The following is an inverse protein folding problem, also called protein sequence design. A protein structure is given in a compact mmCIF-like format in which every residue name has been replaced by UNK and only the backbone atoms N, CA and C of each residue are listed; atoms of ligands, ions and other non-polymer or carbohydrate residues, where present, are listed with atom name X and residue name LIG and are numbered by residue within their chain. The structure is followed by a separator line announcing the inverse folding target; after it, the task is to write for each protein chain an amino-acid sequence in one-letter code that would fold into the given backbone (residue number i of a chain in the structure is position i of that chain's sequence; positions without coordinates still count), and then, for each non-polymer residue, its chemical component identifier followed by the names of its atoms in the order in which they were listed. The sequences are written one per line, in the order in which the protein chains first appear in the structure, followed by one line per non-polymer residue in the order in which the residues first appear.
data_IF_740135475264
#
_entry.id   IF_740135475264
#
_cell.length_a   1.000
_cell.length_b   1.000
_cell.length_c   1.000
_cell.angle_alpha   90.00
_cell.angle_beta   90.00
_cell.angle_gamma   90.00
#
_symmetry.space_group_name_H-M   'P 1'
#
loop_
_entity.id
_entity.type
_entity.pdbx_description
1 polymer ?
#
# COMPACT_ATOMS: atom_id res chain seq x y z
N UNK A 1 -10.37 53.09 50.08
CA UNK A 1 -10.37 51.54 49.09
C UNK A 1 -9.30 51.44 48.83
N UNK A 2 -7.53 50.72 50.16
CA UNK A 2 -6.89 49.92 49.23
C UNK A 2 -6.57 48.57 48.50
N UNK A 3 -6.57 48.39 47.17
CA UNK A 3 -6.60 47.34 46.48
C UNK A 3 -4.90 46.99 47.11
N UNK A 4 -5.29 45.79 47.40
CA UNK A 4 -3.73 44.63 48.14
C UNK A 4 -2.95 44.87 46.20
N UNK A 5 -1.79 44.79 46.37
CA UNK A 5 -0.69 44.72 44.91
C UNK A 5 -0.98 43.29 44.66
N UNK A 6 -1.23 42.50 45.81
CA UNK A 6 -0.80 41.27 45.71
C UNK A 6 -2.21 40.03 45.07
N UNK A 7 -3.07 40.80 44.63
CA UNK A 7 -3.92 40.38 44.27
C UNK A 7 -3.93 40.53 42.60
N UNK A 8 -3.33 41.85 42.37
CA UNK A 8 -3.66 42.14 40.96
C UNK A 8 -1.91 41.09 40.40
N UNK A 9 -0.82 40.88 40.84
CA UNK A 9 -0.13 39.75 40.69
C UNK A 9 -0.69 38.32 40.70
N UNK A 10 -1.71 38.11 41.27
CA UNK A 10 -2.60 36.72 40.96
C UNK A 10 -3.13 36.23 39.77
N UNK A 11 -3.90 37.38 39.55
CA UNK A 11 -4.70 37.86 38.25
C UNK A 11 -3.70 37.70 36.97
N UNK A 12 -2.66 38.39 37.36
CA UNK A 12 -1.87 38.47 36.07
C UNK A 12 -0.91 37.00 35.31
N UNK A 13 -0.80 36.22 37.22
CA UNK A 13 -0.28 34.73 36.87
C UNK A 13 -1.11 33.87 35.98
N UNK A 14 -2.53 33.53 36.33
CA UNK A 14 -3.52 33.35 36.22
C UNK A 14 -3.71 33.30 34.04
N UNK A 15 -2.95 33.98 33.59
CA UNK A 15 -2.96 33.66 32.03
C UNK A 15 -2.99 31.78 31.88
N UNK A 16 -3.77 31.25 32.19
CA UNK A 16 -3.87 30.42 31.39
C UNK A 16 -3.91 30.26 30.08
N UNK A 17 -3.29 30.04 29.02
CA UNK A 17 -2.99 29.82 27.65
C UNK A 17 -4.13 28.71 27.26
N UNK A 18 -5.04 28.99 26.76
CA UNK A 18 -6.32 28.30 25.87
C UNK A 18 -5.70 28.27 24.62
N UNK A 19 -5.08 26.92 24.54
CA UNK A 19 -4.99 26.53 23.31
C UNK A 19 -5.84 26.60 22.83
N UNK A 20 -6.73 26.66 21.44
CA UNK A 20 -8.20 26.56 21.24
C UNK A 20 -7.62 24.85 20.78
N UNK A 21 -7.74 23.89 20.75
CA UNK A 21 -8.18 23.00 20.31
C UNK A 21 -8.88 22.77 18.55
N UNK A 22 -8.13 22.88 17.44
CA UNK A 22 -8.82 22.88 16.12
C UNK A 22 -9.46 21.04 16.14
N UNK A 23 -10.82 21.31 16.30
CA UNK A 23 -11.75 19.81 16.19
C UNK A 23 -11.08 19.47 14.39
N UNK A 24 -10.76 18.33 14.24
CA UNK A 24 -10.77 17.48 13.09
C UNK A 24 -11.51 17.96 11.97
N UNK A 25 -12.67 17.74 11.90
CA UNK A 25 -13.79 17.80 10.81
C UNK A 25 -13.49 19.53 10.65
N UNK A 26 -12.76 20.20 10.44
CA UNK A 26 -12.58 21.37 9.91
C UNK A 26 -11.12 22.14 8.96
N UNK A 27 -10.88 20.46 8.90
CA UNK A 27 -10.09 20.85 7.78
C UNK A 27 -10.50 20.80 6.56
N UNK A 28 -10.23 21.98 5.84
CA UNK A 28 -10.74 21.95 4.01
C UNK A 28 -10.06 21.16 3.27
N UNK A 29 -11.12 20.16 2.33
CA UNK A 29 -10.45 19.55 1.12
C UNK A 29 -9.46 19.97 0.15
N UNK A 30 -8.27 19.82 0.06
CA UNK A 30 -6.60 20.23 -0.82
C UNK A 30 -6.96 19.94 -2.04
N UNK A 31 -7.28 20.86 -2.83
CA UNK A 31 -7.45 20.36 -4.30
C UNK A 31 -6.03 20.52 -5.10
N UNK A 32 -4.95 20.74 -4.46
CA UNK A 32 -3.87 20.81 -4.95
C UNK A 32 -2.52 21.00 -4.13
N UNK A 33 -1.36 20.28 -4.66
CA UNK A 33 -0.23 20.05 -3.76
C UNK A 33 0.80 21.16 -3.88
N UNK A 34 0.86 21.38 -2.42
CA UNK A 34 2.01 22.74 -1.87
C UNK A 34 2.48 22.89 -0.15
N UNK A 35 2.85 23.07 0.70
CA UNK A 35 3.65 23.28 1.56
C UNK A 35 2.30 22.98 2.94
N UNK A 36 1.33 23.29 2.43
CA UNK A 36 0.27 22.83 3.14
C UNK A 36 -0.90 21.29 3.10
N UNK A 37 0.45 20.35 2.41
CA UNK A 37 -0.14 19.22 1.67
C UNK A 37 0.40 17.68 3.40
N UNK A 38 -0.10 18.23 4.44
CA UNK A 38 0.48 17.41 5.63
C UNK A 38 -0.64 17.12 6.29
N UNK A 39 -0.59 15.87 7.10
CA UNK A 39 -1.63 15.43 7.72
C UNK A 39 -0.97 16.40 9.54
N UNK A 40 -2.03 16.92 10.38
CA UNK A 40 -1.98 17.62 11.55
C UNK A 40 -2.15 17.00 12.41
N UNK A 41 -1.14 17.19 13.82
CA UNK A 41 -1.65 16.06 14.49
C UNK A 41 -0.99 16.85 15.85
N UNK A 42 -1.74 16.67 17.25
CA UNK A 42 -1.23 17.33 18.15
C UNK A 42 -0.62 16.05 19.51
N UNK A 43 0.29 16.00 19.99
CA UNK A 43 1.04 15.06 20.76
C UNK A 43 1.86 15.27 21.77
N UNK A 44 1.82 15.07 23.03
CA UNK A 44 2.48 15.95 24.56
C UNK A 44 2.16 17.34 24.08
N UNK A 45 1.00 17.83 23.96
CA UNK A 45 0.69 19.34 23.62
C UNK A 45 1.62 20.29 22.36
N UNK A 46 2.21 19.64 21.98
CA UNK A 46 3.01 20.62 20.57
C UNK A 46 2.61 19.89 19.41
N UNK A 47 2.25 20.48 18.43
CA UNK A 47 1.97 20.79 17.38
C UNK A 47 2.87 19.62 16.33
N UNK A 48 2.18 18.70 15.62
CA UNK A 48 3.19 17.88 14.98
C UNK A 48 2.35 18.09 13.55
N UNK A 49 3.51 17.96 12.48
CA UNK A 49 3.08 18.14 11.18
C UNK A 49 4.22 17.08 9.89
N UNK A 50 3.23 15.83 9.61
CA UNK A 50 4.16 15.11 8.31
C UNK A 50 3.57 16.00 7.02
N UNK A 51 4.56 15.39 6.58
CA UNK A 51 4.02 16.41 4.58
C UNK A 51 3.34 15.08 3.97
N UNK A 52 2.82 14.70 3.40
CA UNK A 52 2.37 13.17 2.33
C UNK A 52 3.05 12.20 1.78
N UNK A 53 4.15 13.40 1.43
CA UNK A 53 5.47 12.85 0.54
C UNK A 53 5.88 11.72 1.36
N UNK A 54 5.95 12.20 2.94
CA UNK A 54 7.06 11.19 3.99
C UNK A 54 5.73 10.49 4.58
N UNK A 55 4.66 10.97 4.79
CA UNK A 55 3.20 9.82 5.49
C UNK A 55 3.16 8.49 4.75
N UNK A 56 3.59 8.85 3.04
CA UNK A 56 3.37 7.67 1.61
C UNK A 56 4.33 6.52 2.41
N UNK A 57 4.97 6.79 2.57
CA UNK A 57 6.06 5.48 3.17
C UNK A 57 5.67 4.35 3.80
N UNK A 58 4.76 5.04 4.94
CA UNK A 58 4.01 4.23 5.73
C UNK A 58 2.68 3.85 5.23
N UNK A 59 2.43 3.99 4.42
CA UNK A 59 1.07 3.53 3.80
C UNK A 59 1.41 2.80 2.70
N UNK A 60 2.52 2.78 2.38
CA UNK A 60 2.90 1.50 1.14
C UNK A 60 2.77 -0.13 2.21
N UNK A 61 1.94 -0.93 1.83
CA UNK A 61 2.79 -2.11 2.35
C UNK A 61 4.08 -2.75 2.24
N UNK A 62 4.16 -2.74 2.85
CA UNK A 62 5.52 -3.55 3.73
C UNK A 62 5.31 -4.94 3.39
N UNK A 63 6.02 -5.47 2.27
CA UNK A 63 6.03 -6.96 1.36
C UNK A 63 7.01 -7.37 1.96
N UNK A 64 7.20 -8.46 3.32
CA UNK A 64 8.11 -9.35 3.69
C UNK A 64 7.71 -10.86 2.87
N UNK A 65 8.25 -11.26 1.73
CA UNK A 65 7.74 -12.04 1.03
C UNK A 65 7.95 -13.53 1.68
N UNK A 66 7.19 -14.50 1.85
CA UNK A 66 8.34 -16.10 1.96
C UNK A 66 8.77 -16.83 1.30
N UNK A 67 10.18 -17.09 1.44
CA UNK A 67 11.15 -17.90 0.52
C UNK A 67 10.16 -19.39 0.67
N UNK A 68 10.41 -19.52 -0.78
CA UNK A 68 9.74 -20.78 -1.29
C UNK A 68 10.51 -21.61 -2.27
N UNK A 69 10.73 -22.64 -2.55
CA UNK A 69 11.75 -23.41 -3.08
C UNK A 69 11.01 -23.59 -4.65
N UNK A 70 9.94 -23.09 -5.39
CA UNK A 70 9.28 -23.81 -6.73
C UNK A 70 7.95 -22.69 -6.24
N UNK A 71 8.25 -22.46 -7.94
CA UNK A 71 6.56 -21.77 -8.24
C UNK A 71 5.10 -22.07 -7.53
N UNK A 72 4.51 -21.43 -7.18
CA UNK A 72 3.32 -22.10 -6.39
C UNK A 72 1.94 -22.58 -7.58
N UNK A 73 1.76 -23.25 -7.75
CA UNK A 73 0.69 -23.96 -8.68
C UNK A 73 -0.62 -22.77 -8.79
N UNK A 74 -0.87 -22.71 -10.13
CA UNK A 74 -2.21 -21.63 -10.05
C UNK A 74 -3.31 -21.60 -9.54
N UNK A 75 -3.50 -22.72 -8.82
CA UNK A 75 -4.89 -22.96 -7.79
C UNK A 75 -4.73 -24.25 -6.88
N UNK A 76 -4.88 -24.03 -5.87
CA UNK A 76 -5.20 -25.04 -4.63
C UNK A 76 -4.09 -24.88 -3.63
N UNK A 77 -3.12 -24.23 -3.88
CA UNK A 77 -2.22 -23.27 -2.85
C UNK A 77 -3.15 -22.97 -1.31
N UNK A 78 -3.02 -24.27 -0.10
CA UNK A 78 -3.37 -24.37 0.91
C UNK A 78 -2.52 -23.62 1.74
N UNK A 79 -1.43 -23.45 1.83
CA UNK A 79 -0.38 -22.67 2.56
C UNK A 79 -0.12 -21.19 1.50
N UNK A 80 0.49 -20.36 3.22
CA UNK A 80 0.85 -19.16 2.48
C UNK A 80 -0.84 -17.99 1.94
N UNK A 81 -2.23 -18.74 2.44
CA UNK A 81 -3.31 -17.79 2.01
C UNK A 81 -2.54 -16.65 2.67
N UNK A 82 -2.86 -15.36 1.91
CA UNK A 82 -2.91 -14.11 2.34
C UNK A 82 -1.38 -13.45 2.26
N UNK A 83 -0.48 -14.54 1.72
CA UNK A 83 1.05 -13.65 1.99
C UNK A 83 1.26 -13.83 0.72
N UNK A 84 2.32 -12.93 0.66
CA UNK A 84 3.36 -12.71 -0.56
C UNK A 84 4.25 -14.10 -0.59
N UNK A 85 4.51 -14.77 -1.45
CA UNK A 85 5.75 -15.49 -1.70
C UNK A 85 7.00 -15.63 -2.67
N UNK A 86 7.90 -15.52 -1.99
CA UNK A 86 9.25 -15.35 -3.32
C UNK A 86 9.69 -16.55 -3.42
N UNK A 87 10.15 -16.78 -4.99
CA UNK A 87 10.95 -17.81 -5.27
C UNK A 87 12.38 -17.54 -5.86
N UNK A 88 13.49 -17.83 -5.47
CA UNK A 88 14.77 -17.34 -5.53
C UNK A 88 14.74 -15.73 -5.28
N UNK A 89 15.79 -15.09 -5.75
CA UNK A 89 15.48 -13.26 -6.28
C UNK A 89 14.63 -13.05 -7.45
N UNK A 90 14.02 -13.63 -7.95
CA UNK A 90 13.25 -13.16 -8.96
C UNK A 90 11.73 -13.06 -9.66
N UNK A 91 11.18 -14.14 -8.80
CA UNK A 91 9.27 -14.28 -8.91
C UNK A 91 9.21 -13.84 -7.52
N UNK A 92 7.46 -13.10 -7.43
CA UNK A 92 6.57 -12.82 -6.40
C UNK A 92 5.85 -13.03 -6.66
N UNK A 93 4.89 -13.65 -5.71
CA UNK A 93 3.40 -14.77 -5.93
C UNK A 93 2.85 -13.94 -4.56
N UNK A 94 1.40 -13.46 -4.98
CA UNK A 94 1.00 -13.47 -3.75
C UNK A 94 -0.62 -14.37 -4.09
N UNK A 95 -0.96 -14.95 -3.26
CA UNK A 95 -1.41 -16.47 -3.06
C UNK A 95 -3.06 -15.32 -2.05
N UNK A 96 -3.95 -16.02 -2.81
CA UNK A 96 -5.45 -15.36 -2.48
C UNK A 96 -5.52 -15.86 -1.70
N UNK A 97 -7.08 -16.16 -0.69
CA UNK A 97 -7.74 -16.14 0.49
C UNK A 97 -8.42 -17.38 0.04
N UNK A 98 -8.59 -17.30 -1.69
CA UNK A 98 -8.85 -19.00 -2.64
C UNK A 98 -7.98 -20.10 -2.79
N UNK A 99 -6.72 -19.35 -2.33
CA UNK A 99 -5.74 -20.48 -2.51
C UNK A 99 -5.14 -19.97 -4.48
N UNK A 100 -5.50 -19.29 -4.97
CA UNK A 100 -4.98 -18.82 -6.35
C UNK A 100 -3.63 -18.27 -5.92
N UNK A 101 -2.21 -18.67 -7.12
CA UNK A 101 -1.49 -18.03 -7.16
C UNK A 101 -1.43 -17.17 -8.17
N UNK A 102 -1.12 -15.63 -7.68
CA UNK A 102 -1.02 -14.90 -8.99
C UNK A 102 0.52 -13.65 -9.07
N UNK A 103 1.32 -13.75 -9.85
CA UNK A 103 2.50 -13.50 -10.36
C UNK A 103 2.63 -11.88 -10.30
N UNK A 104 2.91 -11.64 -9.25
CA UNK A 104 2.78 -9.52 -9.16
C UNK A 104 4.54 -9.29 -9.26
N UNK A 105 5.15 -9.78 -9.40
CA UNK A 105 6.55 -9.51 -9.95
C UNK A 105 7.43 -10.31 -10.52
N UNK A 106 8.83 -9.64 -11.43
CA UNK A 106 9.75 -10.86 -12.15
C UNK A 106 8.88 -10.93 -13.11
N UNK A 107 10.13 -11.59 -14.22
CA UNK A 107 9.58 -11.78 -15.45
C UNK A 107 9.48 -13.34 -14.97
N UNK A 108 7.90 -13.77 -15.53
CA UNK A 108 8.32 -15.22 -15.79
C UNK A 108 7.98 -15.48 -16.59
N UNK A 109 8.87 -16.65 -17.17
CA UNK A 109 9.01 -17.43 -18.29
C UNK A 109 7.73 -17.73 -18.51
N UNK A 110 6.68 -16.71 -19.04
CA UNK A 110 5.41 -17.72 -19.07
C UNK A 110 5.53 -18.39 -20.64
N UNK A 111 5.07 -19.94 -19.43
CA UNK A 111 5.06 -21.02 -20.12
C UNK A 111 4.26 -21.84 -21.07
N UNK A 112 4.47 -20.96 -22.60
CA UNK A 112 3.83 -20.86 -23.93
C UNK A 112 5.05 -21.36 -24.53
N UNK A 113 5.64 -22.67 -24.43
CA UNK A 113 6.29 -23.59 -25.51
C UNK A 113 5.59 -23.25 -27.06
N UNK A 114 6.49 -23.32 -27.79
CA UNK A 114 6.01 -23.54 -29.27
C UNK A 114 4.86 -24.83 -28.91
N UNK A 115 3.66 -24.98 -29.96
CA UNK A 115 2.82 -25.96 -30.16
C UNK A 115 4.36 -27.41 -30.25
N UNK A 116 4.28 -28.04 -29.87
CA UNK A 116 5.09 -29.23 -29.78
C UNK A 116 4.48 -30.31 -30.37
N UNK A 117 4.61 -31.42 -31.49
CA UNK A 117 3.78 -32.68 -31.67
C UNK A 117 3.58 -32.18 -33.86
N UNK A 118 3.78 -33.53 -34.71
CA UNK A 118 3.57 -33.64 -35.86
C UNK A 118 2.36 -33.16 -36.25
N UNK A 119 1.66 -32.50 -36.55
CA UNK A 119 0.43 -31.92 -37.00
C UNK A 119 -0.34 -33.65 -37.49
N UNK A 120 -0.98 -33.68 -36.64
CA UNK A 120 -1.73 -35.33 -36.94
C UNK A 120 -3.14 -35.16 -38.16
N UNK A 121 -2.66 -34.02 -38.93
CA UNK A 121 -3.95 -34.39 -40.22
C UNK A 121 -2.96 -35.07 -41.55
N UNK A 122 -3.62 -35.89 -42.18
CA UNK A 122 -2.97 -36.39 -43.33
C UNK A 122 -3.32 -35.64 -44.25
N UNK A 123 -2.12 -34.98 -44.42
CA UNK A 123 -1.69 -34.14 -45.95
C UNK A 123 -1.94 -34.57 -47.04
N UNK A 124 -2.47 -35.59 -47.63
CA UNK A 124 -2.69 -36.44 -49.07
C UNK A 124 -4.04 -36.29 -49.69
N UNK A 125 -4.97 -34.98 -48.55
CA UNK A 125 -6.74 -34.23 -49.10
C UNK A 125 -5.78 -33.82 -49.83
N UNK A 126 -6.40 -33.89 -51.10
CA UNK A 126 -7.11 -33.03 -51.95
C UNK A 126 -8.03 -31.98 -51.99
N UNK A 127 -7.22 -30.99 -51.51
CA UNK A 127 -8.51 -29.86 -51.06
C UNK A 127 -8.89 -28.97 -52.43
N UNK A 128 -9.91 -28.82 -52.84
CA UNK A 128 -10.81 -28.28 -53.96
C UNK A 128 -9.84 -26.83 -54.14
N UNK A 129 -9.73 -26.52 -55.38
CA UNK A 129 -8.67 -25.41 -56.04
C UNK A 129 -10.43 -23.82 -55.37
N UNK A 130 -9.89 -23.10 -54.89
CA UNK A 130 -11.08 -21.57 -55.08
C UNK A 130 -11.75 -21.60 -56.34
N UNK A 131 -13.17 -21.37 -56.62
CA UNK A 131 -13.23 -20.88 -57.73
C UNK A 131 -13.69 -19.87 -58.21
#
# INVERSE_FOLDING_TARGET
MRIRFYYIICFLLLAVSLSAQRKPITFPEKTTAGDNDAIYSQEDGADKKIKFATARKYFVPVINPIPIASAPPATGNTLNLGNFVQVGDSLLYYIDGTGRAIQVGGSGTGGGGPPSGAAGGDLDGTYPNPT
#
